data_IF_845813196061
#
_entry.id   IF_845813196061
#
_cell.length_a   1.000
_cell.length_b   1.000
_cell.length_c   1.000
_cell.angle_alpha   90.00
_cell.angle_beta   90.00
_cell.angle_gamma   90.00
#
_symmetry.space_group_name_H-M   'P 1'
#
loop_
_entity.id
_entity.type
_entity.pdbx_description
1 polymer ?
#
# COMPACT_ATOMS: atom_id res chain seq x y z
N UNK A 1 24.84 18.66 10.08
CA UNK A 1 24.51 18.35 11.06
C UNK A 1 23.24 19.76 11.43
N UNK A 2 22.34 19.65 11.74
CA UNK A 2 21.00 20.61 11.94
C UNK A 2 20.92 21.76 11.21
N UNK A 3 20.92 22.20 10.64
CA UNK A 3 19.60 23.29 9.97
C UNK A 3 18.03 22.79 9.00
N UNK A 4 17.24 22.51 10.48
CA UNK A 4 15.60 22.83 10.21
C UNK A 4 15.34 21.85 8.76
N UNK A 5 14.88 21.05 9.19
CA UNK A 5 13.70 20.59 9.43
C UNK A 5 12.16 21.29 8.80
N UNK A 6 12.05 22.56 7.89
CA UNK A 6 11.45 23.38 7.67
C UNK A 6 10.89 23.37 6.16
N UNK A 7 9.73 22.65 5.97
CA UNK A 7 9.51 22.64 4.77
C UNK A 7 8.79 21.64 3.57
N UNK A 8 9.17 20.70 4.06
CA UNK A 8 9.40 19.86 2.74
C UNK A 8 8.42 18.95 3.16
N UNK A 9 7.45 18.94 4.26
CA UNK A 9 5.81 18.54 4.25
C UNK A 9 4.91 19.36 4.35
N UNK A 10 4.55 21.06 4.52
CA UNK A 10 4.20 21.65 5.44
C UNK A 10 3.18 22.43 4.03
N UNK A 11 3.94 22.03 3.30
CA UNK A 11 3.02 22.96 1.42
C UNK A 11 2.40 21.81 0.84
N UNK A 12 2.32 20.49 1.24
CA UNK A 12 1.66 19.44 0.22
C UNK A 12 0.49 19.25 0.21
N UNK A 13 -0.43 19.98 0.84
CA UNK A 13 -1.90 19.87 0.77
C UNK A 13 -2.97 20.94 0.94
N UNK A 14 -2.35 22.60 0.90
CA UNK A 14 -2.68 23.49 1.07
C UNK A 14 -2.76 23.72 -0.67
N UNK A 15 -3.64 23.72 -1.06
CA UNK A 15 -4.29 24.20 -2.24
C UNK A 15 -4.39 23.44 -3.50
N UNK A 16 -5.21 22.34 -3.21
CA UNK A 16 -5.79 21.98 -5.56
C UNK A 16 -4.81 21.65 -5.87
N UNK A 17 -4.26 20.22 -5.72
CA UNK A 17 -4.06 19.37 -7.06
C UNK A 17 -5.51 19.05 -8.05
N UNK A 18 -5.48 20.65 -8.67
CA UNK A 18 -6.39 20.12 -9.77
C UNK A 18 -4.81 20.77 -10.83
N UNK A 19 -3.80 19.93 -11.07
CA UNK A 19 -2.60 19.89 -11.85
C UNK A 19 -1.73 19.00 -11.69
N UNK A 20 -1.32 17.59 -12.11
CA UNK A 20 -0.01 17.26 -12.09
C UNK A 20 0.75 17.69 -13.17
N UNK A 21 0.98 19.10 -12.59
CA UNK A 21 2.43 20.18 -13.33
C UNK A 21 3.44 19.28 -12.89
N UNK A 22 3.93 18.50 -14.18
CA UNK A 22 5.63 18.05 -14.35
C UNK A 22 6.77 18.84 -13.46
N UNK A 23 7.04 18.15 -12.30
CA UNK A 23 7.92 17.82 -11.66
C UNK A 23 8.99 18.57 -12.51
N UNK A 24 9.50 19.89 -12.53
CA UNK A 24 10.56 20.86 -13.34
C UNK A 24 11.57 19.71 -13.16
N UNK A 25 11.90 18.77 -14.16
CA UNK A 25 13.31 18.44 -14.14
C UNK A 25 14.80 19.09 -14.12
N UNK A 26 15.31 19.69 -12.96
CA UNK A 26 16.78 20.63 -13.36
C UNK A 26 17.39 19.69 -13.91
N UNK A 27 17.77 20.40 -15.39
CA UNK A 27 18.65 19.79 -16.54
C UNK A 27 20.16 19.21 -15.70
N UNK A 28 20.58 20.09 -14.75
CA UNK A 28 21.90 19.28 -14.09
C UNK A 28 22.25 17.91 -13.05
N UNK A 29 20.73 17.63 -12.99
CA UNK A 29 20.21 16.62 -12.31
C UNK A 29 20.44 15.18 -12.90
N UNK A 30 21.33 14.35 -12.60
CA UNK A 30 21.35 12.71 -13.02
C UNK A 30 19.88 12.40 -13.15
N UNK A 31 19.46 11.11 -13.81
CA UNK A 31 17.96 11.23 -13.80
C UNK A 31 17.94 9.95 -13.34
N UNK A 32 19.23 8.99 -12.64
CA UNK A 32 19.35 8.19 -12.08
C UNK A 32 18.72 8.62 -10.62
N UNK A 33 18.95 9.50 -10.43
CA UNK A 33 18.41 10.49 -8.71
C UNK A 33 17.31 10.76 -8.38
N UNK A 34 16.27 10.21 -9.75
CA UNK A 34 14.93 10.53 -9.60
C UNK A 34 13.54 9.35 -8.84
N UNK A 35 12.74 10.02 -7.75
CA UNK A 35 12.71 9.20 -7.34
C UNK A 35 11.46 8.41 -7.68
N UNK A 36 10.99 7.03 -7.88
CA UNK A 36 10.10 6.01 -8.46
C UNK A 36 9.55 5.33 -7.18
N UNK A 37 8.33 4.91 -7.81
CA UNK A 37 7.62 3.87 -6.55
C UNK A 37 7.59 2.42 -7.79
N UNK A 38 8.69 2.05 -6.93
CA UNK A 38 9.31 0.62 -7.08
C UNK A 38 8.54 -0.51 -7.16
N UNK A 39 7.31 -0.11 -6.52
CA UNK A 39 6.06 -1.37 -5.95
C UNK A 39 5.44 -1.21 -4.97
N UNK A 40 4.18 -1.30 -5.06
CA UNK A 40 2.93 -1.58 -4.00
C UNK A 40 2.76 -2.89 -3.28
N UNK A 41 2.85 -3.09 -2.00
CA UNK A 41 2.19 -4.39 -1.65
C UNK A 41 1.16 -4.09 -0.55
N UNK A 42 0.21 -4.87 -1.06
CA UNK A 42 -1.05 -4.94 -0.81
C UNK A 42 -1.23 -6.32 0.20
N UNK A 43 -1.59 -6.20 1.23
CA UNK A 43 -1.31 -6.73 2.39
C UNK A 43 -2.83 -6.92 3.06
N UNK A 44 -3.73 -8.33 3.11
CA UNK A 44 -4.89 -8.33 3.93
C UNK A 44 -4.13 -9.55 5.15
N UNK A 45 -4.29 -9.38 5.81
CA UNK A 45 -4.33 -10.59 7.43
C UNK A 45 -5.70 -10.86 8.21
N UNK A 46 -5.68 -12.02 7.95
CA UNK A 46 -7.09 -12.31 8.78
C UNK A 46 -6.66 -13.12 9.85
N UNK A 47 -5.54 -13.45 10.22
CA UNK A 47 -5.41 -13.70 11.37
C UNK A 47 -5.78 -15.31 11.74
N UNK A 48 -6.86 -16.07 10.80
CA UNK A 48 -7.40 -17.22 10.64
C UNK A 48 -6.79 -17.87 9.74
N UNK A 49 -6.57 -19.07 9.57
CA UNK A 49 -6.91 -20.28 8.71
C UNK A 49 -8.32 -20.46 7.99
N UNK A 50 -8.76 -21.13 6.66
CA UNK A 50 -9.96 -21.42 6.11
C UNK A 50 -10.60 -20.66 5.17
N UNK A 51 -11.99 -20.35 5.26
CA UNK A 51 -12.62 -19.84 4.11
C UNK A 51 -12.76 -18.34 4.36
N UNK A 52 -12.17 -17.77 5.30
CA UNK A 52 -12.40 -15.81 5.31
C UNK A 52 -10.92 -15.98 4.58
N UNK A 53 -10.11 -16.84 4.75
CA UNK A 53 -8.71 -16.26 3.88
C UNK A 53 -8.66 -16.68 2.17
N UNK A 54 -9.52 -17.61 2.18
CA UNK A 54 -10.07 -17.65 0.68
C UNK A 54 -10.83 -16.80 -0.39
N UNK A 55 -11.74 -15.94 0.79
CA UNK A 55 -12.52 -15.00 0.42
C UNK A 55 -11.80 -13.53 0.46
N UNK A 56 -10.99 -13.36 1.12
CA UNK A 56 -9.82 -12.24 1.04
C UNK A 56 -9.22 -12.13 -0.23
N UNK A 57 -8.57 -13.48 -0.27
CA UNK A 57 -7.83 -13.96 -1.96
C UNK A 57 -8.44 -13.22 -2.80
N UNK A 58 -9.95 -13.47 -3.18
CA UNK A 58 -10.92 -13.05 -4.14
C UNK A 58 -10.72 -11.81 -3.96
N UNK A 59 -11.21 -11.12 -3.15
CA UNK A 59 -11.06 -9.38 -3.11
C UNK A 59 -9.97 -8.66 -3.75
N UNK A 60 -8.60 -9.27 -2.95
CA UNK A 60 -7.31 -8.96 -3.75
C UNK A 60 -6.79 -9.18 -5.35
N UNK A 61 -7.56 -10.18 -5.78
CA UNK A 61 -8.01 -10.53 -7.07
C UNK A 61 -8.24 -9.74 -8.01
N UNK A 62 -9.47 -9.37 -7.11
CA UNK A 62 -10.35 -8.40 -8.25
C UNK A 62 -10.29 -6.77 -7.77
N UNK A 63 -8.96 -6.63 -6.57
CA UNK A 63 -8.10 -5.50 -6.94
C UNK A 63 -7.35 -5.23 -7.71
N UNK A 64 -6.72 -6.21 -7.91
CA UNK A 64 -5.22 -6.01 -8.44
C UNK A 64 -4.96 -6.85 -10.14
N UNK A 65 -6.16 -7.56 -10.26
CA UNK A 65 -6.24 -8.63 -11.37
C UNK A 65 -4.95 -9.70 -11.54
N UNK A 66 -4.44 -9.90 -10.61
CA UNK A 66 -3.14 -10.69 -10.07
C UNK A 66 -3.65 -12.04 -9.49
N UNK A 67 -2.92 -13.02 -9.27
CA UNK A 67 -3.21 -14.05 -8.30
C UNK A 67 -2.30 -13.83 -7.27
N UNK A 68 -3.36 -13.74 -5.80
CA UNK A 68 -2.17 -13.40 -4.55
C UNK A 68 -1.78 -14.32 -4.15
N UNK A 69 -0.43 -13.90 -3.15
CA UNK A 69 0.03 -14.93 -2.68
C UNK A 69 -0.12 -15.60 -1.02
N UNK A 70 -0.52 -16.84 -0.80
CA UNK A 70 -0.80 -16.89 0.61
C UNK A 70 0.35 -16.89 1.54
N UNK A 71 0.66 -16.12 2.78
CA UNK A 71 1.47 -16.30 3.39
C UNK A 71 1.42 -17.34 4.92
N UNK A 72 2.50 -17.99 4.62
CA UNK A 72 2.38 -19.38 5.82
C UNK A 72 3.01 -18.82 7.07
N UNK A 73 2.18 -18.78 8.67
CA UNK A 73 3.05 -18.76 9.60
C UNK A 73 4.62 -19.70 9.81
N UNK A 74 5.77 -18.88 9.95
CA UNK A 74 6.93 -19.00 10.54
C UNK A 74 6.83 -19.65 11.92
N UNK A 75 5.88 -19.31 13.21
CA UNK A 75 5.96 -19.89 14.41
C UNK A 75 4.73 -20.19 15.01
N UNK A 76 4.64 -21.08 15.60
CA UNK A 76 3.49 -21.48 16.20
C UNK A 76 3.21 -20.43 17.84
N UNK A 77 1.83 -20.01 17.32
CA UNK A 77 1.75 -19.17 18.69
C UNK A 77 0.24 -19.27 19.39
N UNK A 78 0.75 -20.21 20.78
CA UNK A 78 -0.85 -21.25 21.08
C UNK A 78 -1.96 -19.98 21.44
N UNK A 79 -1.54 -18.84 21.87
CA UNK A 79 -1.95 -17.46 22.23
C UNK A 79 -3.46 -16.79 20.82
N UNK A 80 -3.11 -17.27 19.90
CA UNK A 80 -3.55 -16.74 18.48
C UNK A 80 -4.54 -18.00 17.75
N UNK A 81 -4.78 -19.11 18.62
CA UNK A 81 -4.71 -20.61 17.88
C UNK A 81 -3.43 -20.84 16.33
N UNK A 82 -2.37 -20.02 16.50
CA UNK A 82 -1.91 -19.85 15.24
C UNK A 82 -0.81 -21.61 15.23
N UNK A 83 -1.17 -22.44 14.33
CA UNK A 83 0.23 -23.67 13.63
C UNK A 83 1.37 -22.98 12.83
N UNK A 84 2.30 -23.74 12.84
CA UNK A 84 3.33 -23.28 11.97
C UNK A 84 2.74 -23.87 10.86
N UNK A 85 3.50 -23.11 9.36
CA UNK A 85 3.11 -23.54 8.26
C UNK A 85 1.32 -23.32 7.54
N UNK A 86 0.53 -23.02 8.79
CA UNK A 86 -1.01 -22.59 8.24
C UNK A 86 -0.36 -21.47 7.34
N UNK A 87 -1.71 -21.07 6.13
CA UNK A 87 -2.09 -19.86 5.84
C UNK A 87 -2.57 -18.94 6.57
N UNK A 88 -2.37 -17.65 6.88
CA UNK A 88 -2.67 -16.76 7.11
C UNK A 88 -3.15 -15.34 7.22
N UNK A 89 -2.13 -14.96 6.42
CA UNK A 89 -2.43 -13.60 5.46
C UNK A 89 -2.64 -14.29 3.94
N UNK A 90 -2.65 -13.17 3.16
CA UNK A 90 -2.91 -12.86 1.56
C UNK A 90 -1.96 -11.58 1.16
N UNK A 91 -1.02 -11.40 0.59
CA UNK A 91 -0.36 -10.90 -0.08
C UNK A 91 -0.24 -10.52 -1.34
N UNK A 92 -0.11 -9.28 -2.54
CA UNK A 92 0.15 -8.76 -3.77
C UNK A 92 1.07 -8.06 -3.81
N UNK A 93 1.93 -7.86 -4.89
CA UNK A 93 2.86 -6.81 -5.36
C UNK A 93 2.81 -6.77 -6.94
N UNK A 94 2.22 -5.27 -6.53
CA UNK A 94 2.03 -5.07 -7.88
C UNK A 94 3.02 -4.21 -8.32
N UNK A 95 3.14 -3.80 -9.89
CA UNK A 95 4.31 -2.52 -9.94
C UNK A 95 3.95 -2.22 -11.27
N UNK A 96 4.62 -1.18 -11.86
CA UNK A 96 3.81 -0.50 -13.22
C UNK A 96 2.60 1.10 -13.03
N UNK A 97 2.06 0.92 -14.15
CA UNK A 97 0.63 1.76 -14.09
C UNK A 97 -0.34 1.26 -13.03
N UNK A 98 -0.61 -0.29 -13.08
CA UNK A 98 -1.43 -0.36 -11.95
C UNK A 98 -1.79 -0.03 -10.71
N UNK A 99 0.34 -0.09 -10.46
CA UNK A 99 0.15 0.47 -8.89
C UNK A 99 0.23 1.65 -8.52
N UNK A 100 -0.16 2.78 -9.75
CA UNK A 100 0.23 3.87 -9.94
C UNK A 100 -1.90 4.26 -9.49
N UNK A 101 -2.43 3.30 -10.67
CA UNK A 101 -3.99 3.66 -10.16
C UNK A 101 -4.21 2.95 -8.97
N UNK A 102 -4.16 2.13 -8.26
CA UNK A 102 -4.38 1.17 -7.04
C UNK A 102 -4.31 2.59 -5.86
N UNK A 103 -2.46 2.96 -6.17
CA UNK A 103 -1.99 4.05 -4.67
C UNK A 103 -3.28 5.10 -4.82
N UNK A 104 -3.59 5.87 -6.27
CA UNK A 104 -4.69 6.84 -6.11
C UNK A 104 -5.95 7.06 -5.71
N UNK A 105 -6.27 5.28 -5.99
CA UNK A 105 -7.77 4.97 -5.29
C UNK A 105 -7.76 4.96 -3.57
N UNK A 106 -6.84 4.66 -3.52
CA UNK A 106 -6.46 4.29 -1.91
C UNK A 106 -6.05 5.88 -1.39
N UNK A 107 -5.19 6.38 -1.90
CA UNK A 107 -4.82 8.32 -1.62
C UNK A 107 -6.44 8.62 -1.27
N UNK A 108 -7.36 8.67 -2.06
CA UNK A 108 -8.51 9.09 -2.30
C UNK A 108 -10.04 8.76 -1.11
N UNK A 109 -9.51 7.74 -0.76
CA UNK A 109 -10.42 7.28 0.67
C UNK A 109 -9.80 7.59 1.92
N UNK A 110 -8.21 8.43 2.05
CA UNK A 110 -7.99 8.90 3.33
C UNK A 110 -7.64 10.61 2.61
N UNK A 111 -8.51 10.58 1.61
CA UNK A 111 -8.48 12.05 1.70
C UNK A 111 -7.25 13.18 0.83
N UNK A 112 -6.50 12.15 0.69
CA UNK A 112 -4.94 12.80 0.66
C UNK A 112 -3.98 12.67 1.66
N UNK A 113 -4.52 12.67 3.21
CA UNK A 113 -4.03 13.11 4.18
C UNK A 113 -3.21 11.34 4.80
N UNK A 114 -1.95 11.78 4.67
CA UNK A 114 -1.03 10.78 5.51
C UNK A 114 -0.44 11.53 6.85
N UNK A 115 -0.34 10.94 7.62
CA UNK A 115 0.38 11.59 8.67
C UNK A 115 1.65 11.22 8.57
N UNK A 116 3.00 12.34 9.40
CA UNK A 116 4.21 12.18 9.56
C UNK A 116 4.53 10.24 9.63
N UNK A 117 4.00 10.22 10.82
CA UNK A 117 4.23 8.96 11.30
C UNK A 117 4.45 7.59 10.40
N UNK A 118 3.65 7.49 9.54
CA UNK A 118 3.75 6.61 8.17
C UNK A 118 4.62 7.28 7.60
N UNK A 119 5.24 7.56 7.41
CA UNK A 119 6.85 7.94 6.42
C UNK A 119 7.76 6.64 7.25
N UNK A 120 8.68 6.01 6.51
CA UNK A 120 9.77 5.83 7.37
C UNK A 120 11.31 6.40 6.76
N UNK A 121 11.73 6.58 7.58
CA UNK A 121 13.27 7.57 7.70
C UNK A 121 14.12 6.82 5.88
N UNK A 122 13.71 5.59 5.65
CA UNK A 122 14.31 5.81 4.24
C UNK A 122 12.95 5.80 2.86
N UNK A 123 11.91 6.79 2.92
CA UNK A 123 11.38 7.47 2.54
C UNK A 123 9.91 6.46 1.86
N UNK A 124 10.23 5.77 2.12
CA UNK A 124 9.18 4.45 1.97
C UNK A 124 7.45 5.04 3.27
N UNK A 125 6.51 4.66 3.15
CA UNK A 125 5.22 4.61 3.69
C UNK A 125 4.26 3.70 3.19
N UNK A 126 3.57 3.41 4.43
CA UNK A 126 2.22 2.68 4.21
C UNK A 126 1.45 3.40 5.19
N UNK A 127 -0.13 3.28 4.69
CA UNK A 127 -1.00 3.24 5.16
C UNK A 127 -2.44 2.10 5.76
N UNK A 128 -2.97 1.78 6.49
CA UNK A 128 -4.16 0.68 5.98
C UNK A 128 -5.28 1.61 6.19
N UNK A 129 -6.37 0.94 5.28
CA UNK A 129 -8.09 0.95 4.83
C UNK A 129 -8.53 0.04 6.32
N UNK A 130 -9.53 0.11 6.66
CA UNK A 130 -10.67 -0.25 7.60
C UNK A 130 -11.29 -1.68 6.63
N UNK A 131 -12.03 -0.56 5.35
CA UNK A 131 -12.94 -1.25 4.64
C UNK A 131 -12.30 -1.24 3.24
N UNK A 132 -11.80 -2.11 2.22
CA UNK A 132 -11.75 -2.11 0.94
C UNK A 132 -12.42 -1.96 0.23
N UNK A 133 -14.08 -1.62 0.55
CA UNK A 133 -15.24 -1.38 -0.41
C UNK A 133 -14.53 0.15 -1.02
N UNK A 134 -14.39 1.15 0.23
CA UNK A 134 -13.80 2.69 -0.71
C UNK A 134 -13.06 2.62 -1.15
N UNK A 135 -12.50 1.40 -2.31
CA UNK A 135 -11.83 0.89 -3.35
C UNK A 135 -12.32 0.83 -4.45
N UNK A 136 -13.51 1.40 -4.63
CA UNK A 136 -14.63 1.56 -5.65
C UNK A 136 -15.18 -0.42 -6.03
N UNK A 137 -14.80 -1.14 -5.05
CA UNK A 137 -15.42 -2.73 -5.34
C UNK A 137 -17.00 -2.74 -4.82
N UNK A 138 -17.88 -3.70 -6.08
CA UNK A 138 -19.18 -3.77 -5.76
C UNK A 138 -18.78 -4.51 -4.35
N UNK A 139 -19.60 -4.06 -3.00
CA UNK A 139 -20.00 -4.46 -1.85
C UNK A 139 -20.59 -6.21 -2.34
N UNK A 140 -19.76 -7.51 -1.88
CA UNK A 140 -20.77 -8.60 -1.59
C UNK A 140 -21.15 -9.00 -0.36
N UNK A 141 -21.87 -9.79 -0.02
CA UNK A 141 -22.24 -10.13 1.23
C UNK A 141 -21.72 -11.20 1.73
N UNK A 142 -21.61 -12.17 0.69
CA UNK A 142 -20.93 -13.63 1.05
C UNK A 142 -19.49 -13.41 1.17
N UNK A 143 -18.39 -12.38 0.40
CA UNK A 143 -16.83 -12.57 1.01
C UNK A 143 -16.78 -11.70 2.36
N UNK A 144 -17.89 -10.45 2.42
CA UNK A 144 -17.89 -9.68 3.79
C UNK A 144 -16.55 -8.49 3.91
N UNK A 145 -16.60 -7.80 5.22
CA UNK A 145 -15.83 -6.61 5.06
C UNK A 145 -14.30 -6.84 5.60
N UNK A 146 -13.13 -7.25 4.81
CA UNK A 146 -12.00 -6.31 5.20
C UNK A 146 -11.11 -5.63 4.98
N UNK A 147 -10.15 -5.00 6.30
CA UNK A 147 -9.00 -4.39 6.38
C UNK A 147 -8.22 -4.54 5.26
N UNK A 148 -7.50 -3.27 4.96
CA UNK A 148 -6.41 -3.83 3.69
C UNK A 148 -5.10 -3.12 4.16
N UNK A 149 -4.08 -3.49 3.83
CA UNK A 149 -2.59 -2.61 4.47
C UNK A 149 -1.95 -2.25 2.97
N UNK A 150 -1.75 -0.80 2.84
CA UNK A 150 -0.96 -0.48 1.49
C UNK A 150 0.75 -0.35 2.32
N UNK A 151 1.77 -1.37 1.56
CA UNK A 151 2.81 -0.68 1.89
C UNK A 151 3.85 -0.21 0.48
N UNK A 152 3.86 1.40 0.36
CA UNK A 152 4.56 1.62 -0.90
C UNK A 152 6.28 1.56 -0.90
N UNK A 153 6.99 0.87 -1.82
CA UNK A 153 7.90 1.17 -1.73
C UNK A 153 8.50 2.41 -2.78
N UNK A 154 9.32 2.80 -2.28
CA UNK A 154 10.01 4.39 -3.28
C UNK A 154 11.34 3.50 -3.53
N UNK A 155 11.87 3.78 -4.63
CA UNK A 155 13.14 3.38 -4.58
C UNK A 155 13.77 4.36 -6.14
N UNK A 156 15.21 4.32 -6.46
CA UNK A 156 15.74 5.13 -7.51
C UNK A 156 15.54 3.86 -8.77
N UNK A 157 15.84 4.46 -10.41
CA UNK A 157 16.22 3.18 -11.22
C UNK A 157 18.04 3.00 -10.77
N UNK A 158 17.50 1.56 -11.30
CA UNK A 158 18.99 0.60 -10.83
C UNK A 158 19.04 0.11 -9.47
N UNK A 159 18.18 0.23 -8.41
CA UNK A 159 18.37 -0.31 -7.21
C UNK A 159 17.61 -1.50 -7.40
#
# INVERSE_FOLDING_TARGET
MNHKFNLCFFYMYNSGLKDVKKIKRDPAKNPMRDLHIRKLCLNICVGESGDRLTRAAKVLEQLTGQQPVFSKARYTVRSFGIRRNEKIAVHCTVRGAKAEEILERGLKVREYELRRDNFSATGNFGFGIQEHIDLGIKYDPSIGIYGLDFYVVLGRPGE
#
